data_IF_948647324907
#
_entry.id   IF_948647324907
#
_cell.length_a   1.000
_cell.length_b   1.000
_cell.length_c   1.000
_cell.angle_alpha   90.00
_cell.angle_beta   90.00
_cell.angle_gamma   90.00
#
_symmetry.space_group_name_H-M   'P 1'
#
loop_
_entity.id
_entity.type
_entity.pdbx_description
1 polymer ?
#
# COMPACT_ATOMS: atom_id res chain seq x y z
N UNK A 1 5.05 -19.78 -6.44
CA UNK A 1 4.83 -18.32 -6.82
C UNK A 1 4.38 -18.34 -8.43
N UNK A 2 2.95 -18.13 -8.85
CA UNK A 2 3.53 -17.99 -10.71
C UNK A 2 2.80 -17.02 -11.03
N UNK A 3 3.50 -15.85 -11.55
CA UNK A 3 2.93 -14.92 -12.05
C UNK A 3 3.47 -14.59 -13.62
N UNK A 4 2.61 -14.54 -14.41
CA UNK A 4 1.11 -14.23 -14.54
C UNK A 4 0.74 -15.68 -14.44
N UNK A 5 -0.03 -16.27 -13.72
CA UNK A 5 -1.16 -16.98 -13.56
C UNK A 5 -2.24 -16.43 -13.33
N UNK A 6 -3.72 -17.00 -14.22
CA UNK A 6 -4.56 -16.55 -14.28
C UNK A 6 -5.74 -16.58 -13.03
N UNK A 7 -5.28 -15.52 -11.72
CA UNK A 7 -5.55 -15.39 -10.77
C UNK A 7 -7.52 -14.22 -11.03
N UNK A 8 -7.87 -15.11 -10.22
CA UNK A 8 -9.64 -14.15 -10.57
C UNK A 8 -9.70 -13.50 -9.64
N UNK A 9 -10.41 -12.00 -9.82
CA UNK A 9 -10.93 -11.63 -8.83
C UNK A 9 -12.17 -12.06 -8.31
N UNK A 10 -12.75 -12.47 -6.96
CA UNK A 10 -13.69 -12.89 -6.32
C UNK A 10 -14.07 -12.17 -5.86
N UNK A 11 -14.04 -10.50 -5.60
CA UNK A 11 -14.30 -9.18 -5.10
C UNK A 11 -13.67 -7.95 -5.95
N UNK A 12 -14.37 -7.10 -6.67
CA UNK A 12 -14.01 -6.16 -7.53
C UNK A 12 -14.92 -5.31 -7.57
N UNK A 13 -14.46 -3.79 -6.69
CA UNK A 13 -15.23 -2.71 -6.90
C UNK A 13 -15.05 -1.66 -8.04
N UNK A 14 -15.48 -2.28 -8.94
CA UNK A 14 -14.57 -1.12 -10.31
C UNK A 14 -15.62 -0.34 -10.66
N UNK A 15 -16.62 0.00 -10.01
CA UNK A 15 -16.84 1.39 -9.74
C UNK A 15 -16.53 2.48 -9.01
N UNK A 16 -15.67 2.12 -7.97
CA UNK A 16 -15.28 2.93 -7.02
C UNK A 16 -14.44 3.78 -7.55
N UNK A 17 -13.58 4.16 -8.94
CA UNK A 17 -13.06 5.01 -9.38
C UNK A 17 -13.78 5.51 -10.66
N UNK A 18 -14.66 5.07 -11.19
CA UNK A 18 -15.60 4.97 -12.44
C UNK A 18 -15.71 6.59 -12.76
N UNK A 19 -15.39 7.60 -13.19
CA UNK A 19 -15.53 8.97 -13.55
C UNK A 19 -15.81 9.57 -12.76
N UNK A 20 -14.52 9.48 -11.42
CA UNK A 20 -14.47 9.90 -10.37
C UNK A 20 -12.98 10.93 -10.43
N UNK A 21 -12.09 10.65 -10.98
CA UNK A 21 -10.73 10.97 -11.05
C UNK A 21 -9.95 11.50 -9.95
N UNK A 22 -9.90 10.00 -8.96
CA UNK A 22 -9.10 10.20 -7.67
C UNK A 22 -7.53 10.80 -7.72
N UNK A 23 -7.34 11.47 -6.70
CA UNK A 23 -6.25 12.70 -6.23
C UNK A 23 -5.37 10.88 -6.14
N UNK A 24 -5.48 10.52 -4.69
CA UNK A 24 -4.78 9.53 -4.30
C UNK A 24 -6.08 8.43 -4.05
N UNK A 25 -5.31 6.96 -4.38
CA UNK A 25 -5.61 5.67 -4.20
C UNK A 25 -5.20 5.08 -3.34
N UNK A 26 -5.66 4.28 -1.98
CA UNK A 26 -5.10 4.10 -1.11
C UNK A 26 -5.35 2.47 -1.00
N UNK A 27 -4.33 1.75 -1.65
CA UNK A 27 -3.76 -0.07 -1.41
C UNK A 27 -3.68 -0.10 -0.11
N UNK A 28 -4.43 -0.65 0.35
CA UNK A 28 -4.20 -0.97 1.79
C UNK A 28 -4.10 -3.06 2.11
N UNK A 29 -2.39 -3.31 2.28
CA UNK A 29 -2.95 -4.33 2.40
C UNK A 29 -2.96 -4.83 3.63
N UNK A 30 -4.11 -5.93 3.63
CA UNK A 30 -4.55 -6.51 4.68
C UNK A 30 -4.66 -7.94 4.96
N UNK A 31 -5.66 -8.87 5.81
CA UNK A 31 -5.97 -10.19 5.61
C UNK A 31 -7.09 -10.33 5.80
N UNK A 32 -7.88 -11.12 5.30
CA UNK A 32 -9.41 -11.82 5.27
C UNK A 32 -9.64 -11.60 6.27
N UNK A 33 -9.99 -12.31 7.23
CA UNK A 33 -10.32 -12.87 8.62
C UNK A 33 -10.35 -11.24 9.71
N UNK A 34 -8.88 -10.18 9.34
CA UNK A 34 -9.07 -9.41 10.31
C UNK A 34 -9.86 -8.08 9.84
N UNK A 35 -10.98 -8.63 10.26
CA UNK A 35 -12.00 -7.22 10.15
C UNK A 35 -12.23 -5.93 10.83
N UNK A 36 -11.35 -6.15 12.23
CA UNK A 36 -10.94 -5.12 13.35
C UNK A 36 -10.21 -4.43 12.76
N UNK A 37 -9.25 -4.67 11.64
CA UNK A 37 -7.93 -3.71 11.45
C UNK A 37 -8.50 -2.78 10.29
N UNK A 38 -9.23 -3.75 9.31
CA UNK A 38 -9.96 -2.64 8.51
C UNK A 38 -11.10 -1.42 8.89
N UNK A 39 -11.87 -1.83 10.01
CA UNK A 39 -12.86 -0.97 10.61
C UNK A 39 -11.91 -0.07 10.91
N UNK A 40 -10.68 -0.07 11.53
CA UNK A 40 -10.42 0.75 12.94
C UNK A 40 -9.21 2.00 11.29
N UNK A 41 -9.15 1.39 10.41
CA UNK A 41 -8.56 2.00 9.16
C UNK A 41 -9.79 2.79 8.44
N UNK A 42 -10.77 2.44 8.35
CA UNK A 42 -11.94 3.20 7.75
C UNK A 42 -12.90 4.27 8.91
N UNK A 43 -12.29 3.88 10.54
CA UNK A 43 -12.77 5.37 11.58
C UNK A 43 -12.06 5.79 11.22
N UNK A 44 -10.49 6.05 10.76
CA UNK A 44 -9.67 6.68 10.90
C UNK A 44 -8.87 7.33 9.72
N UNK A 45 -8.04 6.94 8.96
CA UNK A 45 -7.17 8.09 8.38
C UNK A 45 -7.14 7.28 6.72
N UNK A 46 -8.34 5.81 6.44
CA UNK A 46 -9.18 5.23 5.58
C UNK A 46 -10.30 6.16 5.30
N UNK A 47 -10.96 6.85 6.44
CA UNK A 47 -12.16 7.64 6.14
C UNK A 47 -11.78 8.39 4.81
N UNK A 48 -12.53 8.43 3.86
CA UNK A 48 -12.71 9.07 2.23
C UNK A 48 -13.48 10.85 2.57
N UNK A 49 -14.40 10.45 3.50
CA UNK A 49 -15.38 11.84 3.68
C UNK A 49 -14.48 12.86 4.38
N UNK A 50 -12.89 12.57 4.84
CA UNK A 50 -12.32 13.33 5.27
C UNK A 50 -11.37 14.35 4.62
N UNK A 51 -11.39 14.41 3.45
CA UNK A 51 -10.47 14.80 2.47
C UNK A 51 -11.57 15.44 1.60
N UNK A 52 -12.45 17.10 1.90
CA UNK A 52 -12.73 17.36 0.85
C UNK A 52 -12.56 18.02 -0.56
N UNK A 53 -11.19 18.85 -0.32
CA UNK A 53 -10.53 19.35 -1.62
C UNK A 53 -10.18 18.53 -2.64
N UNK A 54 -9.74 17.15 -2.32
CA UNK A 54 -9.29 15.77 -3.29
C UNK A 54 -10.09 14.71 -2.57
N UNK A 55 -10.46 14.16 -3.82
CA UNK A 55 -10.80 12.66 -4.23
C UNK A 55 -9.75 11.48 -3.21
N UNK A 56 -10.34 10.85 -2.55
CA UNK A 56 -9.38 9.90 -1.94
C UNK A 56 -10.74 8.69 -2.25
N UNK A 57 -9.69 7.56 -2.36
CA UNK A 57 -10.09 6.14 -2.43
C UNK A 57 -9.30 5.36 -1.98
N UNK A 58 -10.47 4.08 -0.89
CA UNK A 58 -9.59 3.12 -0.26
C UNK A 58 -9.75 2.44 -0.60
N UNK A 59 -8.88 1.45 -1.06
CA UNK A 59 -8.92 0.04 -0.98
C UNK A 59 -8.63 -1.20 -0.28
N UNK A 60 -9.03 -2.39 0.31
CA UNK A 60 -8.63 -3.41 0.95
C UNK A 60 -8.20 -4.63 0.19
N UNK A 61 -6.44 -5.09 -0.06
CA UNK A 61 -5.96 -5.68 -0.66
C UNK A 61 -5.74 -7.09 -0.17
N UNK A 62 -6.91 -8.22 -0.82
CA UNK A 62 -6.87 -9.24 0.46
C UNK A 62 -6.72 -10.64 -1.01
N UNK A 63 -5.92 -11.82 -0.50
CA UNK A 63 -5.94 -13.18 -0.99
C UNK A 63 -7.50 -13.92 -0.23
N UNK A 64 -6.94 -15.26 -0.30
CA UNK A 64 -8.03 -16.81 0.33
C UNK A 64 -6.96 -16.93 1.14
N UNK A 65 -7.21 -16.31 3.16
CA UNK A 65 -6.60 -17.21 3.97
C UNK A 65 -6.80 -18.89 3.42
N UNK A 66 -5.58 -19.28 3.64
CA UNK A 66 -5.29 -20.81 3.38
C UNK A 66 -6.10 -22.06 4.57
N UNK A 67 -6.11 -21.08 5.58
CA UNK A 67 -7.30 -22.27 6.70
C UNK A 67 -8.77 -21.61 6.70
N UNK A 68 -9.38 -20.97 5.73
CA UNK A 68 -10.13 -20.08 5.70
C UNK A 68 -11.30 -21.42 5.42
N UNK A 69 -12.23 -21.04 6.99
CA UNK A 69 -13.98 -21.57 7.05
C UNK A 69 -14.39 -21.06 5.68
N UNK A 70 -15.55 -21.92 5.22
CA UNK A 70 -16.94 -21.19 4.70
C UNK A 70 -17.25 -20.01 5.43
N UNK A 71 -17.34 -19.87 6.67
CA UNK A 71 -17.41 -18.81 7.23
C UNK A 71 -16.68 -17.42 7.36
N UNK A 72 -15.44 -17.61 7.25
CA UNK A 72 -15.01 -16.15 7.15
C UNK A 72 -15.10 -15.65 5.50
N UNK A 73 -14.97 -16.54 4.55
CA UNK A 73 -15.20 -15.65 3.00
C UNK A 73 -16.85 -15.06 2.95
N UNK A 74 -18.09 -15.96 3.60
CA UNK A 74 -19.09 -15.20 4.22
C UNK A 74 -19.28 -13.74 4.98
N UNK A 75 -18.56 -13.90 6.08
CA UNK A 75 -18.20 -12.73 6.75
C UNK A 75 -17.58 -11.70 5.77
N UNK A 76 -16.78 -11.67 4.75
CA UNK A 76 -16.15 -10.79 4.05
C UNK A 76 -16.90 -10.57 2.90
N UNK A 77 -17.90 -11.32 2.31
CA UNK A 77 -19.11 -10.85 1.52
C UNK A 77 -19.84 -10.14 2.11
N UNK A 78 -20.10 -10.42 3.20
CA UNK A 78 -21.03 -9.67 3.77
C UNK A 78 -20.76 -8.35 4.01
N UNK A 79 -19.50 -7.96 4.76
CA UNK A 79 -18.26 -6.83 4.95
C UNK A 79 -19.31 -6.04 3.27
N UNK A 80 -17.99 -6.86 2.39
CA UNK A 80 -18.19 -5.97 0.89
C UNK A 80 -19.26 -5.64 0.76
N UNK A 81 -20.95 -6.20 0.58
CA UNK A 81 -21.87 -5.69 0.49
C UNK A 81 -22.67 -4.54 1.27
N UNK A 82 -21.70 -4.21 2.02
CA UNK A 82 -21.81 -2.92 2.89
C UNK A 82 -20.94 -1.52 2.52
N UNK A 83 -19.60 -2.05 2.67
CA UNK A 83 -18.48 -1.21 2.21
C UNK A 83 -17.84 -1.23 0.65
N UNK A 84 -18.06 -2.33 -0.01
CA UNK A 84 -17.80 -2.16 -1.95
C UNK A 84 -16.49 -1.53 -1.55
N UNK A 85 -15.46 -2.02 -0.72
CA UNK A 85 -13.86 -1.66 -0.79
C UNK A 85 -13.23 -2.66 -0.95
N UNK A 86 -13.27 -3.90 -1.25
CA UNK A 86 -12.28 -4.82 -1.21
C UNK A 86 -12.32 -5.81 -2.54
N UNK A 87 -11.04 -5.35 -2.76
CA UNK A 87 -10.14 -6.11 -4.12
C UNK A 87 -9.33 -7.26 -3.50
N UNK A 88 -10.36 -8.70 -3.70
CA UNK A 88 -9.91 -10.07 -3.72
C UNK A 88 -9.40 -10.74 -4.84
N UNK A 89 -8.60 -10.94 -4.71
CA UNK A 89 -8.62 -12.51 -6.03
C UNK A 89 -8.01 -13.73 -5.53
N UNK A 90 -8.37 -15.20 -6.10
CA UNK A 90 -8.48 -16.49 -5.69
C UNK A 90 -6.58 -16.49 -5.29
N UNK A 91 -5.86 -16.43 -5.07
CA UNK A 91 -4.40 -16.90 -4.51
C UNK A 91 -4.39 -17.22 -2.95
N UNK A 92 -3.72 -17.89 -2.87
CA UNK A 92 -3.12 -17.83 -1.16
C UNK A 92 -2.92 -17.17 -0.26
N UNK A 93 -3.25 -16.49 0.43
CA UNK A 93 -2.70 -15.33 1.27
C UNK A 93 -1.01 -16.02 2.01
N UNK A 94 -0.34 -15.43 1.74
CA UNK A 94 0.35 -15.84 2.55
C UNK A 94 1.75 -15.13 3.12
N UNK A 95 2.67 -14.58 4.13
CA UNK A 95 3.61 -13.74 3.71
C UNK A 95 4.39 -14.24 2.33
N UNK A 96 4.78 -15.11 1.77
CA UNK A 96 6.00 -16.06 0.91
C UNK A 96 4.98 -14.67 -0.59
N UNK A 97 3.68 -14.90 -0.35
CA UNK A 97 2.63 -14.41 -1.87
C UNK A 97 2.30 -12.83 -1.67
N UNK A 98 2.86 -11.98 -0.46
CA UNK A 98 2.64 -11.07 -0.69
C UNK A 98 3.07 -10.11 -1.85
N UNK A 99 3.87 -10.38 -2.80
CA UNK A 99 3.84 -9.97 -4.27
C UNK A 99 2.68 -10.39 -5.34
N UNK A 100 1.92 -10.68 -5.14
CA UNK A 100 0.68 -11.35 -5.99
C UNK A 100 -0.19 -10.55 -5.32
N UNK A 101 -0.16 -10.24 -3.55
CA UNK A 101 -1.22 -9.04 -3.29
C UNK A 101 -0.93 -7.92 -3.69
N UNK A 102 0.38 -7.26 -4.16
CA UNK A 102 0.56 -6.15 -4.38
C UNK A 102 0.47 -5.65 -6.16
N UNK A 103 1.12 -7.11 -6.79
CA UNK A 103 0.64 -6.93 -8.00
C UNK A 103 -0.83 -6.98 -8.67
N UNK A 104 -1.72 -7.48 -7.60
CA UNK A 104 -3.36 -7.51 -7.33
C UNK A 104 -3.70 -5.99 -7.27
N UNK A 105 -3.25 -5.24 -6.54
CA UNK A 105 -3.57 -3.74 -6.21
C UNK A 105 -3.15 -3.30 -7.01
N UNK A 106 -2.14 -3.17 -8.20
CA UNK A 106 -1.10 -2.56 -9.53
C UNK A 106 -2.17 -2.82 -10.29
N UNK A 107 -2.65 -4.12 -11.15
CA UNK A 107 -3.61 -4.48 -11.74
C UNK A 107 -4.98 -3.63 -11.63
N UNK A 108 -5.37 -3.75 -10.41
CA UNK A 108 -6.69 -2.96 -10.14
C UNK A 108 -6.52 -1.67 -10.01
N UNK A 109 -5.59 -1.37 -9.92
CA UNK A 109 -5.23 0.28 -10.42
C UNK A 109 -5.58 1.00 -11.66
N UNK A 110 -4.50 -0.06 -12.54
CA UNK A 110 -4.06 0.25 -13.67
C UNK A 110 -5.44 -0.02 -14.58
N UNK A 111 -6.72 -0.86 -14.43
CA UNK A 111 -7.63 -1.43 -15.20
C UNK A 111 -8.55 -0.89 -14.57
N UNK A 112 -9.02 -0.45 -13.53
CA UNK A 112 -10.24 0.08 -12.51
C UNK A 112 -9.93 1.64 -12.83
N UNK A 113 -8.74 2.12 -12.12
CA UNK A 113 -8.66 3.53 -11.22
C UNK A 113 -7.21 4.18 -12.44
N UNK A 114 -7.49 4.19 -14.24
CA UNK A 114 -5.97 4.48 -14.37
C UNK A 114 -6.12 6.26 -14.76
N UNK A 115 -6.94 6.56 -14.48
CA UNK A 115 -6.99 7.97 -13.93
C UNK A 115 -6.83 8.55 -12.72
N UNK A 116 -6.42 7.93 -11.43
CA UNK A 116 -6.16 8.59 -10.86
C UNK A 116 -4.41 9.13 -10.69
N UNK A 117 -4.32 10.47 -9.70
CA UNK A 117 -2.94 11.00 -9.89
C UNK A 117 -1.89 10.18 -9.24
N UNK A 118 -1.90 9.45 -7.70
CA UNK A 118 -1.09 9.04 -7.06
C UNK A 118 -2.25 7.66 -6.53
N UNK A 119 -1.14 6.48 -6.05
CA UNK A 119 -1.65 5.43 -5.62
C UNK A 119 -0.55 5.29 -4.47
N UNK A 120 -0.70 5.06 -3.52
CA UNK A 120 -0.05 4.60 -2.39
C UNK A 120 -0.36 3.31 -1.71
N UNK A 121 0.71 2.40 -1.83
CA UNK A 121 0.98 0.98 -1.22
C UNK A 121 0.66 1.34 0.11
N UNK A 122 0.20 0.54 1.36
CA UNK A 122 0.22 0.82 2.81
C UNK A 122 0.15 -0.33 3.27
N UNK A 123 0.49 -0.69 4.13
CA UNK A 123 -0.08 -1.80 5.35
C UNK A 123 -0.89 -1.35 6.39
N UNK A 124 -1.41 -2.47 6.62
CA UNK A 124 -2.85 -1.87 7.78
C UNK A 124 -2.35 -1.94 8.99
N UNK A 125 -0.91 -1.99 9.27
CA UNK A 125 -0.64 -1.65 10.91
C UNK A 125 -0.24 -0.39 11.21
N UNK A 126 -0.55 0.74 10.48
CA UNK A 126 0.21 1.88 9.99
C UNK A 126 -0.71 2.83 11.13
N UNK A 127 0.09 3.86 10.80
CA UNK A 127 -0.51 5.53 10.83
C UNK A 127 -0.08 6.12 9.75
N UNK A 128 -1.43 6.99 9.26
CA UNK A 128 -0.78 7.55 7.94
C UNK A 128 -1.78 8.83 8.21
N UNK A 129 -0.49 9.77 8.26
CA UNK A 129 -0.88 11.35 7.60
C UNK A 129 -1.52 11.67 6.32
N UNK A 130 -2.84 11.40 6.46
CA UNK A 130 -3.10 11.60 4.51
C UNK A 130 -3.31 13.11 4.94
N UNK A 131 -3.52 14.20 5.22
CA UNK A 131 -3.62 15.57 4.94
C UNK A 131 -2.10 15.93 4.64
N UNK A 132 -1.14 16.09 5.73
CA UNK A 132 0.87 15.78 5.14
C UNK A 132 0.86 15.33 4.06
N UNK A 133 0.26 14.14 3.44
CA UNK A 133 1.01 13.04 2.17
C UNK A 133 0.12 14.05 1.29
N UNK A 134 -1.12 14.33 0.83
CA UNK A 134 -1.54 15.05 -0.12
C UNK A 134 -1.07 16.40 -0.11
N UNK A 135 -1.00 17.03 0.97
CA UNK A 135 -0.84 19.05 0.74
C UNK A 135 0.98 19.27 0.68
N UNK A 136 1.59 18.62 1.10
CA UNK A 136 2.83 18.56 1.65
C UNK A 136 4.17 17.89 0.67
N UNK A 137 3.57 16.79 0.64
CA UNK A 137 4.48 15.90 -0.74
C UNK A 137 4.16 15.38 -1.93
N UNK A 138 2.51 15.24 -1.75
CA UNK A 138 2.27 15.18 -3.46
C UNK A 138 1.55 16.52 -4.06
N UNK A 139 0.90 17.36 -3.21
CA UNK A 139 0.68 19.10 -3.45
C UNK A 139 -0.07 19.33 -4.86
N UNK A 140 -1.43 19.08 -4.76
CA UNK A 140 -2.34 19.02 -5.96
C UNK A 140 -2.38 20.45 -6.79
N UNK A 141 -1.49 21.45 -5.94
CA UNK A 141 -1.25 22.82 -6.80
C UNK A 141 0.18 22.96 -7.90
N UNK A 142 0.16 21.64 -7.89
CA UNK A 142 1.78 21.60 -8.95
C UNK A 142 1.46 20.68 -10.14
N UNK A 143 2.19 20.69 -11.10
CA UNK A 143 1.98 19.41 -12.26
C UNK A 143 2.07 18.16 -11.36
N UNK A 144 1.37 17.15 -12.35
CA UNK A 144 1.40 15.87 -12.09
C UNK A 144 3.07 15.77 -12.76
N UNK A 145 3.86 15.17 -11.73
CA UNK A 145 5.03 14.44 -11.95
C UNK A 145 4.68 12.98 -12.60
N UNK A 146 5.29 12.63 -13.74
CA UNK A 146 5.51 11.40 -14.60
C UNK A 146 6.60 10.23 -13.99
N UNK A 147 6.42 9.14 -14.13
CA UNK A 147 7.47 8.01 -13.54
C UNK A 147 7.62 8.40 -12.30
N UNK A 148 7.05 9.07 -11.15
CA UNK A 148 7.46 9.42 -9.92
C UNK A 148 6.85 8.08 -8.99
N UNK A 149 7.75 7.98 -7.46
CA UNK A 149 7.53 6.92 -6.96
C UNK A 149 8.56 7.36 -5.63
N UNK A 150 8.12 7.66 -4.52
CA UNK A 150 9.02 7.99 -3.38
C UNK A 150 7.91 7.68 -2.15
N UNK A 151 8.84 6.89 -1.08
CA UNK A 151 8.75 6.44 -0.06
C UNK A 151 10.09 5.96 0.87
N UNK A 152 10.47 5.67 2.20
CA UNK A 152 11.77 5.07 2.45
C UNK A 152 12.54 4.59 1.52
N UNK A 153 13.60 4.41 1.13
CA UNK A 153 14.46 4.36 0.11
C UNK A 153 15.23 3.10 0.81
N UNK A 154 15.32 1.87 0.73
CA UNK A 154 16.22 1.05 0.93
C UNK A 154 17.34 0.46 -0.23
N UNK A 155 18.58 0.70 0.09
CA UNK A 155 19.45 0.25 -0.79
C UNK A 155 20.48 -0.54 -0.78
N UNK A 156 21.54 -1.12 -1.53
CA UNK A 156 22.42 -2.11 -0.88
C UNK A 156 22.43 -2.85 -0.13
N UNK A 157 21.21 -3.84 -0.58
CA UNK A 157 20.91 -4.73 0.25
C UNK A 157 20.72 -6.36 -0.50
N UNK A 158 21.14 -7.76 0.18
CA UNK A 158 21.12 -8.77 -0.42
C UNK A 158 19.98 -9.46 -0.23
N UNK A 159 19.56 -10.45 -1.51
CA UNK A 159 18.77 -11.61 -0.64
C UNK A 159 19.04 -12.14 0.39
N UNK A 160 17.91 -12.06 1.10
CA UNK A 160 18.04 -13.16 2.00
C UNK A 160 18.01 -14.76 1.68
N UNK A 161 19.25 -15.41 1.90
CA UNK A 161 19.37 -17.30 1.71
C UNK A 161 18.61 -18.48 2.70
N UNK A 162 18.62 -17.41 3.78
CA UNK A 162 18.04 -18.66 4.92
C UNK A 162 17.22 -18.94 4.41
N UNK A 163 17.10 -20.47 4.21
CA UNK A 163 15.24 -21.09 3.68
C UNK A 163 14.25 -21.11 5.10
N UNK A 164 14.69 -20.78 6.55
CA UNK A 164 13.77 -20.42 7.44
C UNK A 164 13.56 -19.22 7.47
N UNK A 165 13.47 -18.11 6.90
CA UNK A 165 13.24 -16.83 7.03
C UNK A 165 12.38 -16.52 6.36
N UNK A 166 11.26 -15.92 6.24
CA UNK A 166 10.12 -15.09 6.07
C UNK A 166 10.54 -14.08 4.76
N UNK A 167 12.17 -13.87 4.27
CA UNK A 167 12.19 -13.28 3.87
C UNK A 167 13.22 -13.89 2.50
N UNK A 168 13.26 -15.22 2.76
CA UNK A 168 13.59 -16.28 2.19
C UNK A 168 13.61 -16.13 0.83
N UNK A 169 14.75 -15.70 -0.35
CA UNK A 169 14.86 -15.85 -1.92
C UNK A 169 15.46 -16.46 -2.33
N UNK A 170 15.23 -17.68 -3.09
CA UNK A 170 15.95 -19.29 -3.79
C UNK A 170 17.14 -18.20 -4.88
N UNK A 171 18.39 -18.40 -4.59
CA UNK A 171 18.68 -18.45 -5.77
C UNK A 171 18.84 -18.20 -7.14
N UNK A 172 17.74 -19.70 -7.65
CA UNK A 172 17.36 -19.94 -8.62
C UNK A 172 16.12 -18.77 -9.33
N UNK A 173 15.51 -18.06 -8.30
CA UNK A 173 14.49 -17.13 -8.73
C UNK A 173 15.03 -16.04 -8.73
N UNK A 174 16.38 -15.36 -7.80
CA UNK A 174 17.21 -13.73 -8.01
C UNK A 174 18.25 -14.39 -8.20
N UNK A 175 19.03 -14.50 -9.40
CA UNK A 175 20.98 -15.25 -9.21
C UNK A 175 21.44 -13.56 -8.74
N UNK A 176 21.25 -12.62 -8.69
CA UNK A 176 21.92 -11.17 -8.75
C UNK A 176 22.08 -11.27 -6.74
N UNK A 177 23.56 -10.80 -6.89
CA UNK A 177 23.88 -10.76 -5.04
C UNK A 177 23.01 -9.97 -4.27
N UNK A 178 22.39 -8.70 -5.26
CA UNK A 178 22.15 -7.35 -4.18
C UNK A 178 20.80 -6.74 -5.32
N UNK A 179 19.81 -6.20 -4.39
CA UNK A 179 18.70 -5.70 -5.03
C UNK A 179 19.11 -4.39 -5.34
N UNK A 180 18.30 -3.69 -6.54
CA UNK A 180 18.27 -2.32 -6.92
C UNK A 180 17.35 -1.56 -5.84
N UNK A 181 17.81 -0.50 -5.83
CA UNK A 181 16.96 0.56 -4.78
C UNK A 181 15.41 0.22 -4.86
N UNK A 182 14.86 0.25 -3.50
CA UNK A 182 13.19 0.12 -3.56
C UNK A 182 12.72 0.37 -2.23
N UNK A 183 11.26 0.79 -1.76
CA UNK A 183 11.03 1.28 -0.94
C UNK A 183 10.52 0.12 0.46
N UNK A 184 10.89 0.32 1.79
CA UNK A 184 10.36 -0.27 2.66
C UNK A 184 8.54 -0.70 2.69
N UNK A 185 8.37 -1.97 2.81
CA UNK A 185 7.44 -2.04 3.15
C UNK A 185 6.07 -1.60 3.90
N UNK A 186 6.49 -0.74 4.87
CA UNK A 186 5.28 0.11 5.75
C UNK A 186 4.14 1.07 4.64
N UNK A 187 4.66 1.55 4.04
CA UNK A 187 4.24 2.21 2.58
C UNK A 187 5.29 3.10 1.96
N UNK A 188 4.63 3.06 0.59
CA UNK A 188 5.21 4.03 0.02
C UNK A 188 4.29 4.58 -1.41
N UNK A 189 4.81 5.34 -1.70
CA UNK A 189 3.76 6.11 -3.36
C UNK A 189 4.30 6.54 -5.14
N UNK A 190 3.42 6.25 -5.17
CA UNK A 190 3.96 5.91 -6.88
C UNK A 190 2.01 7.21 -7.74
N UNK A 191 3.21 7.03 -8.80
CA UNK A 191 1.84 7.94 -9.82
C UNK A 191 1.39 6.92 -10.92
N UNK A 192 -0.18 7.02 -11.16
CA UNK A 192 -0.70 5.83 -11.92
C UNK A 192 -0.33 5.22 -13.18
N UNK A 193 0.15 5.99 -13.76
CA UNK A 193 1.48 5.86 -14.95
C UNK A 193 2.10 4.38 -14.57
N UNK A 194 2.94 4.49 -13.45
CA UNK A 194 3.78 3.79 -12.98
C UNK A 194 2.74 2.42 -12.46
N UNK A 195 1.94 2.22 -11.86
CA UNK A 195 1.27 1.13 -11.81
C UNK A 195 0.72 0.26 -13.28
N UNK A 196 0.21 1.69 -14.05
CA UNK A 196 0.17 0.66 -15.15
C UNK A 196 1.82 -0.35 -15.63
N UNK A 197 2.95 0.97 -16.11
CA UNK A 197 4.10 0.11 -16.44
C UNK A 197 4.65 -0.71 -15.41
N UNK A 198 4.43 -0.52 -14.46
CA UNK A 198 4.89 -2.01 -13.16
C UNK A 198 3.70 -3.13 -13.09
N UNK A 199 2.94 -2.78 -13.57
CA UNK A 199 1.59 -3.99 -14.24
C UNK A 199 2.28 -4.79 -15.54
N UNK A 200 3.11 -4.09 -15.96
CA UNK A 200 3.23 -4.41 -17.97
C UNK A 200 4.31 -5.59 -17.60
N UNK A 201 5.34 -4.81 -17.18
CA UNK A 201 7.00 -5.53 -17.04
C UNK A 201 6.80 -6.43 -15.66
N UNK A 202 6.36 -6.78 -14.90
CA UNK A 202 5.69 -7.77 -13.65
C UNK A 202 5.03 -9.15 -14.52
N UNK A 203 4.21 -8.96 -15.65
CA UNK A 203 4.02 -9.94 -16.82
C UNK A 203 5.18 -10.76 -17.42
N UNK A 204 6.53 -10.10 -17.38
CA UNK A 204 7.40 -10.28 -18.61
C UNK A 204 9.48 -10.42 -17.74
N UNK A 205 8.89 -10.72 -16.53
CA UNK A 205 10.12 -10.89 -15.91
C UNK A 205 9.95 -11.89 -14.29
N UNK A 206 11.12 -12.28 -13.90
CA UNK A 206 10.71 -13.45 -12.91
C UNK A 206 10.37 -12.72 -11.30
N UNK A 207 8.98 -13.42 -10.89
CA UNK A 207 8.39 -12.64 -9.70
C UNK A 207 9.19 -13.30 -8.44
N UNK A 208 9.63 -12.70 -7.67
CA UNK A 208 10.07 -12.89 -6.38
C UNK A 208 9.31 -12.51 -4.83
N UNK A 209 9.33 -13.50 -3.76
CA UNK A 209 8.36 -13.61 -2.88
C UNK A 209 8.33 -12.07 -2.08
N UNK A 210 9.84 -11.11 -2.03
CA UNK A 210 10.06 -10.10 -1.70
C UNK A 210 8.70 -9.11 -1.73
N UNK A 211 8.09 -8.23 -1.57
CA UNK A 211 7.01 -7.51 -2.35
C UNK A 211 7.75 -6.51 -3.00
N UNK A 212 8.73 -5.57 -1.34
CA UNK A 212 9.28 -4.35 -1.43
C UNK A 212 10.31 -4.49 -2.60
N UNK A 213 11.23 -5.56 -2.32
CA UNK A 213 12.57 -5.87 -3.52
C UNK A 213 11.74 -5.90 -5.10
N UNK A 214 10.95 -6.53 -5.09
CA UNK A 214 10.04 -6.71 -6.65
C UNK A 214 9.61 -5.60 -6.96
N UNK A 215 9.02 -4.74 -6.08
CA UNK A 215 8.54 -3.04 -6.87
C UNK A 215 9.83 -2.53 -7.50
N UNK A 216 10.70 -2.75 -6.59
CA UNK A 216 12.19 -1.90 -6.62
C UNK A 216 12.91 -2.74 -8.08
N UNK A 217 12.95 -3.78 -8.54
CA UNK A 217 13.02 -4.53 -9.68
C UNK A 217 12.43 -3.79 -10.77
N UNK A 218 10.81 -3.98 -10.61
CA UNK A 218 10.29 -3.49 -12.01
C UNK A 218 10.42 -1.80 -11.89
N UNK A 219 10.68 -0.98 -10.91
CA UNK A 219 11.24 -0.01 -11.42
C UNK A 219 12.81 0.31 -12.12
N UNK A 220 13.44 -0.50 -11.81
CA UNK A 220 14.80 -0.66 -12.38
C UNK A 220 14.91 -1.15 -14.03
N UNK A 221 13.74 -2.06 -14.14
CA UNK A 221 13.79 -2.55 -15.57
C UNK A 221 12.55 -1.63 -16.49
N UNK A 222 12.30 -0.36 -15.74
CA UNK A 222 11.42 0.59 -16.44
C UNK A 222 12.58 1.72 -16.43
N UNK A 223 13.54 1.94 -15.85
CA UNK A 223 14.70 3.00 -15.69
C UNK A 223 13.87 4.11 -14.96
N UNK A 224 12.99 3.53 -13.76
CA UNK A 224 12.29 4.85 -13.04
C UNK A 224 13.17 4.91 -11.76
N UNK A 225 13.98 6.14 -11.30
CA UNK A 225 14.62 6.61 -10.23
C UNK A 225 13.92 6.74 -9.07
N UNK A 226 13.77 5.98 -7.83
CA UNK A 226 13.09 6.41 -6.80
C UNK A 226 13.46 7.46 -6.47
N UNK A 227 12.33 8.55 -5.90
CA UNK A 227 12.46 9.83 -5.61
C UNK A 227 13.01 10.07 -4.02
N UNK A 228 14.13 11.01 -3.88
CA UNK A 228 14.34 10.79 -2.32
C UNK A 228 13.57 11.42 -1.59
N UNK A 229 12.74 11.43 -0.97
CA UNK A 229 11.70 12.10 -0.32
C UNK A 229 12.36 13.03 0.91
N UNK A 230 11.70 14.32 1.52
CA UNK A 230 12.40 15.20 2.84
C UNK A 230 12.92 13.88 4.04
N UNK A 231 13.86 13.97 4.67
CA UNK A 231 14.39 12.88 5.53
C UNK A 231 13.37 12.86 6.29
N UNK A 232 13.28 11.54 6.82
CA UNK A 232 11.61 11.42 8.48
C UNK A 232 10.91 11.39 7.77
N UNK A 233 10.31 11.92 6.48
CA UNK A 233 9.05 11.53 6.52
C UNK A 233 8.73 10.58 6.06
N UNK A 234 8.88 9.33 5.43
CA UNK A 234 8.45 8.11 5.50
C UNK A 234 9.39 7.54 6.77
N UNK A 235 8.83 7.40 7.79
CA UNK A 235 9.24 6.74 8.55
C UNK A 235 9.47 5.42 8.90
N UNK A 236 9.98 4.34 8.61
CA UNK A 236 9.40 3.12 8.74
C UNK A 236 9.57 1.89 10.42
N UNK A 237 9.92 2.98 11.03
CA UNK A 237 10.11 2.83 12.60
C UNK A 237 9.25 3.09 13.76
N UNK A 238 9.29 2.26 15.01
CA UNK A 238 7.84 2.45 16.16
C UNK A 238 8.82 3.99 16.17
N UNK A 239 7.66 5.41 16.66
CA UNK A 239 7.75 6.68 17.31
C UNK A 239 6.68 6.38 18.53
N UNK A 240 7.22 6.87 19.75
CA UNK A 240 5.88 7.58 20.33
C UNK A 240 5.21 8.39 19.80
N UNK A 241 3.79 8.18 20.14
CA UNK A 241 2.86 9.18 19.57
C UNK A 241 3.25 11.00 20.45
N UNK A 242 3.55 11.90 19.64
CA UNK A 242 3.31 13.14 19.81
C UNK A 242 2.90 13.94 19.04
N UNK A 243 1.96 14.35 18.88
CA UNK A 243 0.86 15.18 17.65
C UNK A 243 1.63 15.99 16.98
N UNK A 244 2.55 16.40 17.43
CA UNK A 244 3.63 17.48 16.68
C UNK A 244 4.43 16.92 15.53
N UNK A 245 5.06 16.00 16.55
CA UNK A 245 6.03 15.41 15.57
C UNK A 245 5.32 14.66 14.09
N UNK A 246 3.67 13.86 14.90
CA UNK A 246 3.21 13.29 13.87
C UNK A 246 2.91 14.23 12.67
N UNK A 247 2.37 15.42 13.07
CA UNK A 247 1.78 16.26 11.94
C UNK A 247 3.04 16.71 10.84
N UNK A 248 4.38 16.38 11.05
CA UNK A 248 5.41 16.29 10.19
C UNK A 248 5.90 14.98 9.44
N UNK A 249 5.18 13.95 9.69
CA UNK A 249 5.27 12.57 9.18
C UNK A 249 4.21 12.21 8.42
N UNK A 250 4.78 11.51 7.14
CA UNK A 250 3.26 10.83 6.35
C UNK A 250 3.10 9.80 7.37
N UNK A 251 3.88 8.81 7.62
CA UNK A 251 3.83 7.18 7.90
C UNK A 251 4.68 7.01 9.29
N UNK A 252 3.93 6.20 10.20
CA UNK A 252 4.54 5.68 11.21
C UNK A 252 3.98 4.19 11.43
N UNK A 253 5.27 3.33 11.97
CA UNK A 253 5.05 1.98 11.70
C UNK A 253 4.47 1.51 12.97
N UNK A 254 3.86 0.03 13.13
CA UNK A 254 3.70 -0.77 14.14
C UNK A 254 2.12 -0.38 15.35
N UNK A 255 1.43 -0.16 14.35
CA UNK A 255 0.22 0.63 15.20
C UNK A 255 -1.37 -0.66 15.52
N UNK A 256 -1.12 -0.92 16.54
CA UNK A 256 -2.38 -1.64 17.00
C UNK A 256 -3.43 -1.27 16.99
N UNK A 257 -4.79 -1.54 16.76
CA UNK A 257 -6.23 -0.98 16.13
C UNK A 257 -6.48 -0.46 17.38
N UNK A 258 -6.93 -0.68 18.62
CA UNK A 258 -7.11 0.49 19.54
C UNK A 258 -6.39 1.59 19.85
N UNK A 259 -5.13 1.03 19.85
CA UNK A 259 -4.03 2.08 20.00
C UNK A 259 -4.10 3.31 18.99
N UNK A 260 -4.24 2.54 17.09
CA UNK A 260 -4.51 3.53 16.43
C UNK A 260 -5.83 4.33 16.55
N UNK A 261 -6.74 3.99 16.86
CA UNK A 261 -8.27 4.57 17.39
C UNK A 261 -8.20 6.36 18.45
N UNK A 262 -7.21 5.58 19.54
CA UNK A 262 -6.73 6.16 20.40
C UNK A 262 -6.36 7.79 20.17
N UNK A 263 -5.32 7.10 19.06
CA UNK A 263 -4.15 7.97 18.88
C UNK A 263 -4.97 9.26 17.97
N UNK A 264 -5.58 8.78 16.90
CA UNK A 264 -6.42 9.26 15.70
C UNK A 264 -7.15 10.25 16.40
N UNK A 265 -7.96 9.93 17.26
CA UNK A 265 -9.47 10.76 17.74
C UNK A 265 -8.36 12.01 18.23
N UNK A 266 -7.16 11.98 19.34
CA UNK A 266 -6.64 13.06 19.67
C UNK A 266 -5.29 13.96 18.16
N UNK A 267 -5.07 13.56 17.38
CA UNK A 267 -4.66 13.96 16.35
C UNK A 267 -5.48 14.88 15.16
N UNK A 268 -6.78 14.46 15.06
CA UNK A 268 -7.63 14.67 14.20
C UNK A 268 -8.81 15.74 15.12
N UNK A 269 -9.05 15.74 16.10
CA UNK A 269 -9.69 16.56 16.81
C UNK A 269 -8.51 17.71 16.98
N UNK A 270 -7.31 17.46 17.41
CA UNK A 270 -6.58 18.89 17.53
C UNK A 270 -5.97 19.14 16.10
N UNK A 271 -6.55 18.74 15.24
CA UNK A 271 -5.39 19.16 13.86
C UNK A 271 -5.70 20.38 13.56
N UNK A 272 -5.86 21.42 14.35
CA UNK A 272 -6.18 22.55 14.10
C UNK A 272 -5.39 23.26 15.45
N UNK A 273 -5.03 23.03 16.31
CA UNK A 273 -4.35 22.90 17.34
C UNK A 273 -3.00 23.54 17.24
N UNK A 274 -2.42 24.66 17.11
CA UNK A 274 -0.95 24.67 16.37
C UNK A 274 -0.07 23.92 16.99
N UNK A 275 0.96 23.73 16.36
CA UNK A 275 1.97 23.59 16.91
C UNK A 275 3.62 24.25 17.44
N UNK A 276 3.68 24.33 18.61
CA UNK A 276 5.04 25.26 19.03
C UNK A 276 6.19 24.81 18.14
N UNK A 277 6.78 25.36 17.80
CA UNK A 277 8.33 25.65 16.76
C UNK A 277 9.27 24.88 17.30
#
# INVERSE_FOLDING_TARGET
>A
MVYPYPYKFLMNPQEKCRNRDPFLVLLVVGISYDVDSRMAIRDTWGNEGNFRDVLVVTVFLLGLYPNATRRVQQLLEEENSIYGDIVQQDFIDTYYNLTLKTLMGVEWVSKYCPTASYVMKIDSDMFLNVGFLIHTVLNPGVPLRKDYATGFIVANTAPNREKDSKFYVPLEIYPNDTYPPYFAGPGYVFTADVAQKVYDIAQTIQVIPNEDCFFGICLYHLNITPYTPVPGVFNGHWIDYDRCLYNKLAIVHHYKNDKLREVWKDFWTKKNSGCPD
#
